data_IF_565042662873
#
_entry.id   IF_565042662873
#
_cell.length_a   1.000
_cell.length_b   1.000
_cell.length_c   1.000
_cell.angle_alpha   90.00
_cell.angle_beta   90.00
_cell.angle_gamma   90.00
#
_symmetry.space_group_name_H-M   'P 1'
#
loop_
_entity.id
_entity.type
_entity.pdbx_description
1 polymer ?
#
# COMPACT_ATOMS: atom_id res chain seq x y z
N UNK A 1 -0.40 -4.77 -26.78
CA UNK A 1 -1.29 -3.19 -26.40
C UNK A 1 -1.23 -3.35 -24.84
N UNK A 2 -1.53 -4.07 -24.13
CA UNK A 2 -1.48 -3.85 -22.62
C UNK A 2 -0.67 -3.14 -21.67
N UNK A 3 0.46 -3.36 -22.24
CA UNK A 3 1.63 -2.83 -21.38
C UNK A 3 1.88 -1.26 -22.01
N UNK A 4 1.19 -0.81 -22.62
CA UNK A 4 0.88 0.84 -23.28
C UNK A 4 0.14 1.39 -22.45
N UNK A 5 -1.12 1.03 -21.79
CA UNK A 5 -2.24 1.35 -21.42
C UNK A 5 -1.62 1.42 -19.98
N UNK A 6 -0.96 0.42 -19.07
CA UNK A 6 -0.36 0.25 -18.20
C UNK A 6 0.29 1.53 -17.58
N UNK A 7 1.59 1.99 -18.53
CA UNK A 7 2.59 3.45 -19.04
C UNK A 7 1.75 4.44 -18.72
N UNK A 8 0.59 4.26 -19.52
CA UNK A 8 0.04 5.76 -19.66
C UNK A 8 -1.57 6.49 -17.81
N UNK A 9 -1.72 6.02 -17.35
CA UNK A 9 -1.90 5.38 -15.70
C UNK A 9 -1.03 5.30 -14.92
N UNK A 10 0.12 4.95 -15.24
CA UNK A 10 1.40 4.68 -14.15
C UNK A 10 2.01 6.54 -14.43
N UNK A 11 1.86 7.69 -15.18
CA UNK A 11 2.22 8.66 -15.50
C UNK A 11 3.93 8.68 -15.13
N UNK A 12 4.48 7.73 -15.27
CA UNK A 12 5.88 7.90 -15.99
C UNK A 12 5.84 8.80 -17.18
N UNK A 13 5.95 9.90 -16.82
CA UNK A 13 6.22 11.17 -17.66
C UNK A 13 7.71 11.26 -16.88
N UNK A 14 8.90 11.71 -17.48
CA UNK A 14 10.00 12.30 -16.70
C UNK A 14 9.65 13.59 -15.99
N UNK A 15 9.54 13.37 -14.76
CA UNK A 15 9.73 14.57 -13.18
C UNK A 15 11.06 14.27 -12.53
N UNK A 16 11.92 15.48 -13.32
CA UNK A 16 13.28 15.80 -13.29
C UNK A 16 12.84 16.13 -10.97
N UNK A 17 14.19 15.60 -10.45
CA UNK A 17 14.38 15.41 -9.17
C UNK A 17 14.01 16.77 -8.61
N UNK A 18 12.80 17.32 -8.61
CA UNK A 18 12.70 18.98 -8.05
C UNK A 18 13.05 18.62 -6.53
N UNK A 19 14.04 19.24 -5.92
CA UNK A 19 14.68 19.72 -4.80
C UNK A 19 13.38 20.32 -4.35
N UNK A 20 12.39 19.82 -3.09
CA UNK A 20 11.19 20.54 -2.28
C UNK A 20 11.00 19.76 -1.38
N UNK A 21 11.62 20.13 -0.30
CA UNK A 21 12.13 19.82 0.81
C UNK A 21 10.86 18.44 1.46
N UNK A 22 11.73 17.79 1.97
CA UNK A 22 10.80 17.01 3.35
C UNK A 22 9.65 17.41 3.89
N UNK A 23 8.38 17.57 3.04
CA UNK A 23 6.88 17.83 3.78
C UNK A 23 6.67 16.50 3.58
N UNK A 24 6.66 15.60 4.49
CA UNK A 24 6.37 14.69 4.62
C UNK A 24 4.66 14.60 3.79
N UNK A 25 4.42 13.37 3.09
CA UNK A 25 3.89 13.30 2.22
C UNK A 25 2.59 12.63 2.80
N UNK A 26 1.49 13.71 2.93
CA UNK A 26 0.52 13.34 4.28
C UNK A 26 -0.57 12.36 3.43
N UNK A 27 -0.88 10.93 4.23
CA UNK A 27 -1.75 9.80 3.67
C UNK A 27 -2.64 10.10 3.61
N UNK A 28 -3.29 10.76 4.96
CA UNK A 28 -5.00 11.29 5.21
C UNK A 28 -5.16 12.23 4.73
N UNK A 29 -4.96 13.19 3.90
CA UNK A 29 -5.37 14.13 2.90
C UNK A 29 -5.02 13.40 1.30
N UNK A 30 -4.45 12.37 0.80
CA UNK A 30 -4.40 12.32 -0.35
C UNK A 30 -5.65 10.73 -0.63
N UNK A 31 -5.91 10.27 0.69
CA UNK A 31 -6.93 8.78 0.33
C UNK A 31 -8.02 9.67 -0.17
N UNK A 32 -8.60 8.96 -1.51
CA UNK A 32 -9.67 8.75 -1.59
C UNK A 32 -10.76 8.30 -1.21
N UNK A 33 -12.32 8.53 -1.17
CA UNK A 33 -12.94 7.92 0.04
C UNK A 33 -13.05 6.30 -0.23
N UNK A 34 -12.81 5.66 -1.44
CA UNK A 34 -12.53 4.27 -1.73
C UNK A 34 -11.06 3.63 -0.80
N UNK A 35 -10.09 4.67 -0.72
CA UNK A 35 -9.19 4.39 0.03
C UNK A 35 -9.33 4.52 1.20
N UNK A 36 -10.14 5.17 1.86
CA UNK A 36 -10.17 5.29 3.10
C UNK A 36 -11.47 4.16 4.03
N UNK A 37 -11.66 3.34 2.83
CA UNK A 37 -12.74 2.25 3.18
C UNK A 37 -11.93 1.07 3.30
N UNK A 38 -10.93 0.95 2.47
CA UNK A 38 -10.00 -0.21 2.22
C UNK A 38 -8.86 -0.11 3.49
N UNK A 39 -8.38 1.19 4.23
CA UNK A 39 -8.25 1.44 5.56
C UNK A 39 -8.60 1.29 6.44
N UNK A 40 -9.80 1.10 6.57
CA UNK A 40 -10.50 0.81 7.51
C UNK A 40 -10.73 -0.48 8.31
N UNK A 41 -11.23 -0.95 6.33
CA UNK A 41 -11.04 -2.62 6.38
C UNK A 41 -10.01 -3.28 6.94
N UNK A 42 -8.82 -2.87 6.81
CA UNK A 42 -7.68 -3.36 6.81
C UNK A 42 -7.30 -3.37 8.32
N UNK A 43 -7.56 -2.35 8.80
CA UNK A 43 -7.21 -2.00 10.22
C UNK A 43 -8.68 -3.10 11.14
N UNK A 44 -9.33 -2.78 10.51
CA UNK A 44 -10.70 -4.14 11.23
C UNK A 44 -9.90 -5.47 11.37
N UNK A 45 -9.49 -5.95 9.92
CA UNK A 45 -9.12 -7.49 9.80
C UNK A 45 -8.21 -8.00 10.65
N UNK A 46 -6.98 -6.42 10.86
CA UNK A 46 -5.80 -6.47 11.62
C UNK A 46 -6.17 -6.88 13.10
N UNK A 47 -6.93 -6.15 13.36
CA UNK A 47 -7.39 -5.65 15.12
C UNK A 47 -8.50 -7.47 15.33
N UNK A 48 -9.46 -8.07 14.34
CA UNK A 48 -9.77 -8.92 14.89
C UNK A 48 -9.16 -10.16 14.95
N UNK A 49 -8.34 -10.11 14.01
CA UNK A 49 -7.00 -11.54 13.79
C UNK A 49 -6.23 -11.99 14.76
N UNK A 50 -5.37 -10.64 14.98
CA UNK A 50 -3.72 -10.60 15.11
C UNK A 50 -4.10 -9.45 16.58
N UNK A 51 -5.28 -9.01 17.01
CA UNK A 51 -5.42 -8.23 18.31
C UNK A 51 -4.30 -6.66 18.89
N UNK A 52 -3.81 -6.30 17.21
CA UNK A 52 -3.07 -5.33 17.05
C UNK A 52 -3.62 -3.93 16.78
N UNK A 53 -3.62 -2.97 17.34
CA UNK A 53 -4.56 -1.88 17.43
C UNK A 53 -3.85 -0.49 16.96
N UNK A 54 -4.36 -0.33 15.91
CA UNK A 54 -3.55 1.51 15.00
C UNK A 54 -4.60 2.64 15.39
N UNK A 55 -4.78 3.25 16.46
CA UNK A 55 -5.65 3.63 17.09
C UNK A 55 -6.60 5.28 16.76
N UNK A 56 -5.32 6.27 15.84
CA UNK A 56 -5.45 7.13 15.58
C UNK A 56 -5.15 7.43 14.15
N UNK A 57 -5.64 7.96 13.31
CA UNK A 57 -6.05 8.33 12.12
C UNK A 57 -4.50 8.80 11.75
N UNK A 58 -3.62 9.36 12.41
CA UNK A 58 -2.52 10.03 12.20
C UNK A 58 -1.74 9.31 10.69
N UNK A 59 -0.61 9.80 9.69
CA UNK A 59 -0.51 9.90 8.76
C UNK A 59 0.93 8.39 9.36
N UNK A 60 1.45 8.58 10.81
CA UNK A 60 2.59 7.46 11.14
C UNK A 60 1.75 6.55 11.35
N UNK A 61 0.82 6.48 12.24
CA UNK A 61 -0.09 5.09 12.59
C UNK A 61 -0.62 4.31 11.36
N UNK A 62 -0.88 5.11 9.90
CA UNK A 62 -1.36 4.61 8.93
C UNK A 62 0.03 3.73 8.41
N UNK A 63 1.12 4.36 8.50
CA UNK A 63 2.45 3.93 7.69
C UNK A 63 2.90 2.71 8.71
N UNK A 64 2.18 2.63 10.32
CA UNK A 64 2.92 1.86 11.08
C UNK A 64 1.75 0.32 10.72
N UNK A 65 0.41 0.80 10.44
CA UNK A 65 -0.74 -0.26 9.73
C UNK A 65 0.06 -0.75 8.56
N UNK A 66 0.02 -0.36 7.63
CA UNK A 66 0.52 -0.33 6.06
C UNK A 66 1.65 -1.47 6.29
N UNK A 67 2.74 -1.08 7.05
CA UNK A 67 3.65 -1.69 7.32
C UNK A 67 3.90 -3.07 7.89
N UNK A 68 2.98 -3.28 9.14
CA UNK A 68 2.55 -4.20 9.62
C UNK A 68 1.88 -5.57 8.88
N UNK A 69 0.63 -5.17 8.44
CA UNK A 69 -0.06 -5.89 7.30
C UNK A 69 0.77 -6.17 6.14
N UNK A 70 1.51 -5.73 5.43
CA UNK A 70 2.93 -5.91 4.73
C UNK A 70 3.13 -7.42 4.79
N UNK A 71 3.26 -7.64 6.10
CA UNK A 71 4.30 -8.68 6.43
C UNK A 71 3.37 -10.21 7.09
N UNK A 72 2.11 -9.68 6.95
CA UNK A 72 1.16 -10.72 7.14
C UNK A 72 1.35 -11.54 5.96
N UNK A 73 1.00 -13.32 5.47
CA UNK A 73 0.65 -14.28 4.62
C UNK A 73 -0.84 -14.37 4.62
N UNK A 74 -1.57 -13.22 5.22
CA UNK A 74 -2.91 -13.50 5.20
C UNK A 74 -3.46 -13.57 4.13
N UNK A 75 -4.75 -14.16 2.85
CA UNK A 75 -4.93 -13.54 1.99
C UNK A 75 -6.00 -12.67 2.37
N UNK A 76 -6.87 -12.27 3.07
CA UNK A 76 -8.22 -11.13 2.87
C UNK A 76 -7.14 -9.55 3.15
N UNK A 77 -6.03 -9.83 4.40
CA UNK A 77 -5.23 -8.78 4.92
C UNK A 77 -4.16 -8.05 3.37
N UNK A 78 -4.02 -9.05 2.48
CA UNK A 78 -3.03 -9.05 1.54
C UNK A 78 -4.19 -8.29 0.21
N UNK A 79 -5.33 -8.55 0.43
CA UNK A 79 -6.17 -7.88 -0.63
C UNK A 79 -6.76 -6.54 -0.41
N UNK A 80 -7.28 -6.42 1.08
CA UNK A 80 -7.16 -4.99 1.45
C UNK A 80 -6.09 -4.10 1.60
N UNK A 81 -4.64 -4.81 2.01
CA UNK A 81 -3.54 -3.58 1.69
C UNK A 81 -3.30 -3.50 -0.10
N UNK A 82 -3.43 -4.14 -0.71
CA UNK A 82 -3.42 -3.98 -2.23
C UNK A 82 -4.21 -3.24 -3.22
N UNK A 83 -5.77 -3.47 -2.05
CA UNK A 83 -6.90 -2.67 -2.40
C UNK A 83 -6.39 -1.00 -2.37
N UNK A 84 -6.04 -0.83 -0.81
CA UNK A 84 -5.59 0.70 -0.35
C UNK A 84 -4.80 1.11 -1.13
N UNK A 85 -3.29 -0.08 -1.46
CA UNK A 85 -2.88 0.83 -2.68
C UNK A 85 -2.81 1.48 -4.07
N UNK A 86 -3.66 0.75 -4.23
CA UNK A 86 -4.06 0.47 -5.93
C UNK A 86 -5.47 2.35 -5.79
N UNK A 87 -5.59 2.37 -5.06
CA UNK A 87 -6.58 3.63 -4.68
C UNK A 87 -5.75 4.91 -4.35
N UNK A 88 -4.52 5.07 -3.67
CA UNK A 88 -3.50 5.76 -3.50
C UNK A 88 -2.82 6.66 -4.77
N UNK A 89 -2.60 7.71 -4.68
CA UNK A 89 -2.27 8.71 -5.64
C UNK A 89 -0.66 7.94 -6.11
N UNK A 90 -0.09 8.18 -7.57
CA UNK A 90 1.20 7.88 -7.69
C UNK A 90 2.28 8.37 -6.86
N UNK A 91 2.32 9.89 -6.77
CA UNK A 91 3.04 9.84 -5.45
C UNK A 91 3.70 9.01 -4.21
N UNK A 92 2.21 8.94 -3.35
CA UNK A 92 1.68 8.21 -2.37
C UNK A 92 2.44 6.62 -2.58
N UNK A 93 1.64 6.16 -3.75
CA UNK A 93 2.62 4.86 -3.66
C UNK A 93 3.74 4.88 -4.01
N UNK A 94 4.53 5.57 -4.43
CA UNK A 94 5.99 5.37 -4.86
C UNK A 94 6.59 6.09 -3.76
N UNK A 95 6.54 6.55 -2.39
CA UNK A 95 6.74 6.46 -1.39
C UNK A 95 6.30 5.39 -0.22
N UNK A 96 5.37 4.84 -0.13
CA UNK A 96 4.94 3.68 0.27
C UNK A 96 5.93 2.56 0.06
N UNK A 97 6.72 2.30 -1.45
CA UNK A 97 7.52 1.45 -2.03
C UNK A 97 9.01 1.94 -1.59
N UNK A 98 9.10 3.33 -1.40
CA UNK A 98 10.66 3.74 -1.16
C UNK A 98 11.34 3.52 -0.29
N UNK A 99 10.05 3.41 0.82
CA UNK A 99 10.43 3.58 2.21
C UNK A 99 10.62 2.68 3.20
N UNK A 100 10.59 1.06 2.39
CA UNK A 100 10.93 0.06 2.83
C UNK A 100 9.02 -0.60 3.75
N UNK A 101 8.17 0.71 3.55
CA UNK A 101 7.05 0.55 4.44
C UNK A 101 6.15 -1.04 3.80
N UNK A 102 6.26 -1.06 2.67
CA UNK A 102 5.96 -2.63 1.93
C UNK A 102 7.14 -3.43 1.11
N UNK A 103 7.22 -4.24 2.30
CA UNK A 103 8.33 -5.49 1.36
C UNK A 103 7.73 -5.57 0.09
N UNK A 104 8.04 -5.35 -0.90
CA UNK A 104 8.63 -6.09 -2.28
C UNK A 104 8.08 -7.68 -2.28
N UNK A 105 8.79 -8.42 -1.32
CA UNK A 105 9.16 -9.78 -1.50
C UNK A 105 7.46 -10.53 -1.03
N UNK A 106 7.05 -9.74 -0.20
CA UNK A 106 5.47 -9.87 0.33
C UNK A 106 4.15 -9.24 -0.77
N UNK A 107 4.20 -8.69 -1.74
CA UNK A 107 3.13 -8.22 -2.45
C UNK A 107 2.41 -9.21 -2.94
N UNK A 108 3.66 -10.28 -3.93
CA UNK A 108 2.87 -10.76 -5.01
C UNK A 108 4.04 -12.53 -4.41
N UNK A 109 3.23 -13.02 -3.47
CA UNK A 109 3.49 -14.54 -3.60
C UNK A 109 2.30 -15.14 -4.60
N UNK A 110 2.42 -15.22 -5.70
CA UNK A 110 1.68 -16.17 -6.69
C UNK A 110 1.84 -17.46 -5.91
N UNK A 111 0.92 -18.03 -5.17
CA UNK A 111 0.52 -19.64 -5.24
C UNK A 111 1.63 -20.48 -6.16
N UNK A 112 2.71 -20.57 -5.71
CA UNK A 112 4.02 -20.97 -6.68
C UNK A 112 3.24 -22.63 -6.43
N UNK A 113 2.62 -22.95 -7.73
CA UNK A 113 2.06 -24.46 -7.39
C UNK A 113 3.31 -25.31 -6.79
N UNK A 114 3.08 -26.24 -5.90
CA UNK A 114 3.61 -27.40 -5.59
C UNK A 114 4.56 -27.71 -6.84
N UNK A 115 6.00 -28.57 -6.78
CA UNK A 115 6.45 -29.40 -7.99
C UNK A 115 5.51 -30.45 -8.24
N UNK A 116 5.08 -30.43 -9.61
CA UNK A 116 4.59 -31.71 -9.92
C UNK A 116 6.13 -32.76 -9.71
N UNK A 117 6.08 -33.87 -8.75
CA UNK A 117 7.21 -34.93 -8.65
C UNK A 117 6.78 -35.99 -9.65
#
# INVERSE_FOLDING_TARGET
MLRALWRRTTGQGDVEPADSGNRELSLTEHLTHTGRYHLERLQTLVELRYEQTFPDRSDASIRQLIHYASRIQDQDIQRELLLLYLNCPPAVQAHLRSGDIIDADHYIRTQRSPPEE
#
